data_IF_417567769426
#
_entry.id   IF_417567769426
#
_cell.length_a   1.000
_cell.length_b   1.000
_cell.length_c   1.000
_cell.angle_alpha   90.00
_cell.angle_beta   90.00
_cell.angle_gamma   90.00
#
_symmetry.space_group_name_H-M   'P 1'
#
loop_
_entity.id
_entity.type
_entity.pdbx_description
1 polymer ?
#
# COMPACT_ATOMS: atom_id res chain seq x y z
N UNK A 1 27.31 -60.78 41.93
CA UNK A 1 27.23 -59.24 42.07
C UNK A 1 27.85 -58.30 41.45
N UNK A 2 29.15 -58.33 41.15
CA UNK A 2 29.74 -57.26 40.69
C UNK A 2 29.91 -57.00 39.09
N UNK A 3 28.95 -58.14 38.58
CA UNK A 3 28.97 -57.51 36.85
C UNK A 3 27.38 -56.83 36.37
N UNK A 4 27.02 -57.02 37.76
CA UNK A 4 25.43 -56.41 37.21
C UNK A 4 26.03 -54.71 37.59
N UNK A 5 26.31 -54.26 38.49
CA UNK A 5 26.36 -53.28 39.28
C UNK A 5 27.56 -52.43 37.50
N UNK A 6 28.29 -52.98 37.20
CA UNK A 6 29.19 -52.59 35.56
C UNK A 6 28.30 -52.31 34.92
N UNK A 7 27.26 -53.40 34.59
CA UNK A 7 26.21 -52.95 33.09
C UNK A 7 25.25 -51.47 34.04
N UNK A 8 24.58 -51.31 35.45
CA UNK A 8 24.30 -50.16 35.70
C UNK A 8 24.85 -48.75 35.48
N UNK A 9 25.97 -48.51 36.11
CA UNK A 9 27.19 -47.65 35.43
C UNK A 9 27.15 -47.71 34.07
N UNK A 10 27.22 -48.44 33.06
CA UNK A 10 27.65 -48.38 32.20
C UNK A 10 26.32 -47.85 31.19
N UNK A 11 24.62 -48.00 31.52
CA UNK A 11 23.66 -47.26 31.05
C UNK A 11 23.49 -45.96 31.70
N UNK A 12 23.90 -45.37 33.17
CA UNK A 12 23.53 -44.30 33.64
C UNK A 12 24.72 -43.27 32.87
N UNK A 13 25.99 -43.59 32.49
CA UNK A 13 27.01 -42.92 31.67
C UNK A 13 26.09 -42.41 30.63
N UNK A 14 26.15 -43.32 29.87
CA UNK A 14 25.36 -43.48 28.48
C UNK A 14 23.88 -42.26 28.51
N UNK A 15 22.76 -42.42 29.31
CA UNK A 15 22.20 -41.93 29.57
C UNK A 15 22.32 -40.32 30.10
N UNK A 16 23.72 -40.15 30.79
CA UNK A 16 24.01 -38.90 30.98
C UNK A 16 25.25 -37.96 30.07
N UNK A 17 25.97 -38.99 29.25
CA UNK A 17 26.28 -38.27 27.74
C UNK A 17 25.30 -38.18 27.05
N UNK A 18 23.93 -38.70 26.78
CA UNK A 18 22.98 -38.59 25.82
C UNK A 18 22.22 -37.46 26.27
N UNK A 19 21.98 -36.82 27.49
CA UNK A 19 21.48 -35.63 28.00
C UNK A 19 22.42 -34.60 28.05
N UNK A 20 23.32 -34.65 28.07
CA UNK A 20 24.69 -33.71 27.72
C UNK A 20 24.56 -33.56 26.39
N UNK A 21 25.06 -34.49 25.52
CA UNK A 21 24.65 -34.30 24.09
C UNK A 21 22.99 -33.82 23.44
N UNK A 22 22.12 -33.86 23.92
CA UNK A 22 20.87 -33.09 24.07
C UNK A 22 21.08 -31.75 24.65
N UNK A 23 21.35 -31.61 25.66
CA UNK A 23 21.63 -29.80 26.23
C UNK A 23 22.41 -29.21 25.40
N UNK A 24 23.73 -29.89 24.42
CA UNK A 24 24.71 -29.09 23.78
C UNK A 24 23.74 -28.63 22.57
N UNK A 25 23.38 -29.76 22.12
CA UNK A 25 22.58 -29.83 20.85
C UNK A 25 20.94 -28.54 20.74
N UNK A 26 20.24 -28.56 21.96
CA UNK A 26 19.49 -27.61 22.39
C UNK A 26 19.98 -25.81 22.71
N UNK A 27 21.25 -26.05 23.27
CA UNK A 27 21.86 -24.64 23.71
C UNK A 27 22.66 -24.06 22.25
N UNK A 28 23.22 -24.75 21.51
CA UNK A 28 23.08 -24.64 20.04
C UNK A 28 22.06 -24.33 19.33
N UNK A 29 21.28 -25.25 19.13
CA UNK A 29 20.13 -24.09 18.40
C UNK A 29 20.10 -22.85 18.96
N UNK A 30 19.41 -23.24 20.52
CA UNK A 30 18.94 -21.51 20.98
C UNK A 30 20.02 -20.52 20.47
N UNK A 31 20.98 -20.70 20.85
CA UNK A 31 22.21 -19.79 20.36
C UNK A 31 22.33 -19.37 18.72
N UNK A 32 22.15 -20.40 18.26
CA UNK A 32 21.73 -20.07 16.62
C UNK A 32 20.25 -19.26 16.26
N UNK A 33 19.25 -18.94 16.54
CA UNK A 33 18.04 -18.13 16.90
C UNK A 33 18.80 -17.62 17.53
N UNK A 34 18.63 -17.39 18.21
CA UNK A 34 18.97 -15.94 19.01
C UNK A 34 20.13 -15.10 18.11
N UNK A 35 21.11 -15.73 17.15
CA UNK A 35 22.28 -15.44 16.56
C UNK A 35 21.33 -14.66 15.33
N UNK A 36 20.54 -15.52 14.83
CA UNK A 36 19.63 -14.85 14.00
C UNK A 36 18.49 -13.77 13.92
N UNK A 37 18.08 -13.56 15.06
CA UNK A 37 17.67 -12.44 15.59
C UNK A 37 18.31 -11.17 15.14
N UNK A 38 19.62 -11.06 15.47
CA UNK A 38 20.72 -10.03 15.52
C UNK A 38 21.30 -10.09 14.23
N UNK A 39 21.20 -11.13 13.18
CA UNK A 39 22.52 -11.16 11.59
C UNK A 39 21.48 -11.50 11.07
N UNK A 40 20.73 -10.32 9.91
CA UNK A 40 19.78 -10.40 9.03
C UNK A 40 20.16 -11.47 7.68
N UNK A 41 21.88 -11.64 7.77
CA UNK A 41 22.20 -12.82 6.46
C UNK A 41 21.42 -14.17 7.03
N UNK A 42 21.95 -14.52 8.27
CA UNK A 42 21.87 -15.29 9.01
C UNK A 42 20.34 -15.85 9.25
N UNK A 43 19.66 -14.80 9.87
CA UNK A 43 17.87 -14.75 9.31
C UNK A 43 17.38 -14.93 8.00
N UNK A 44 17.71 -14.01 6.99
CA UNK A 44 17.46 -14.62 5.54
C UNK A 44 17.75 -16.12 5.12
N UNK A 45 18.86 -16.48 5.39
CA UNK A 45 19.22 -17.91 5.32
C UNK A 45 18.32 -19.31 5.75
N UNK A 46 18.13 -18.61 7.38
CA UNK A 46 16.95 -20.20 7.69
C UNK A 46 15.54 -19.58 7.35
N UNK A 47 15.20 -18.48 7.33
CA UNK A 47 14.00 -18.22 7.24
C UNK A 47 13.64 -17.72 5.57
N UNK A 48 14.59 -18.28 4.45
CA UNK A 48 14.36 -17.73 2.92
C UNK A 48 12.76 -18.04 2.42
N UNK A 49 12.65 -19.47 2.72
CA UNK A 49 11.46 -19.71 1.94
C UNK A 49 10.21 -19.32 2.57
N UNK A 50 9.49 -18.92 3.67
CA UNK A 50 8.53 -18.09 4.55
C UNK A 50 8.65 -16.82 4.85
N UNK A 51 10.26 -16.28 4.37
CA UNK A 51 10.64 -14.49 4.63
C UNK A 51 10.13 -13.66 3.75
N UNK A 52 8.76 -12.74 3.87
CA UNK A 52 8.48 -11.51 2.81
C UNK A 52 10.08 -10.90 2.32
N UNK A 53 10.17 -10.66 1.27
CA UNK A 53 10.67 -9.97 0.03
C UNK A 53 11.60 -8.87 0.97
N UNK A 54 10.16 -8.02 1.03
CA UNK A 54 10.53 -6.52 1.52
C UNK A 54 10.93 -6.60 3.52
N UNK A 55 11.23 -7.85 4.08
CA UNK A 55 11.70 -7.69 5.10
C UNK A 55 13.09 -8.33 5.33
N UNK A 56 13.63 -8.27 3.79
CA UNK A 56 14.81 -9.46 3.94
C UNK A 56 15.63 -8.14 4.14
N UNK A 57 15.91 -7.17 3.88
CA UNK A 57 16.50 -5.78 4.06
C UNK A 57 16.44 -5.32 4.99
N UNK A 58 15.21 -5.21 6.34
CA UNK A 58 15.01 -4.80 7.21
C UNK A 58 15.88 -5.36 8.58
N UNK A 59 15.92 -4.77 9.88
CA UNK A 59 16.66 -5.89 11.05
C UNK A 59 15.19 -6.09 11.59
N UNK A 60 15.95 -7.59 12.31
CA UNK A 60 14.31 -8.41 12.89
C UNK A 60 14.04 -7.34 14.16
N UNK A 61 14.43 -6.26 14.61
CA UNK A 61 13.80 -5.60 15.86
C UNK A 61 13.25 -5.09 15.01
N UNK A 62 13.48 -4.06 13.81
CA UNK A 62 12.35 -3.16 13.09
C UNK A 62 11.39 -3.71 13.09
N UNK A 63 11.25 -5.53 12.53
CA UNK A 63 10.46 -5.93 12.30
C UNK A 63 9.60 -6.72 13.21
N UNK A 64 10.23 -7.11 14.12
CA UNK A 64 9.19 -7.01 15.58
C UNK A 64 8.60 -5.70 15.72
N UNK A 65 8.83 -4.78 15.95
CA UNK A 65 8.53 -3.47 15.94
C UNK A 65 7.24 -3.17 15.40
N UNK A 66 7.79 -2.91 13.80
CA UNK A 66 6.63 -3.18 12.96
C UNK A 66 5.36 -4.22 13.38
N UNK A 67 5.28 -5.54 13.34
CA UNK A 67 4.40 -6.25 13.49
C UNK A 67 3.56 -5.86 15.15
N UNK A 68 4.32 -5.51 15.83
CA UNK A 68 3.67 -5.23 17.54
C UNK A 68 2.84 -3.75 17.25
N UNK A 69 3.07 -3.50 16.47
CA UNK A 69 2.88 -1.98 16.52
C UNK A 69 1.12 -2.00 15.68
N UNK A 70 1.61 -2.90 14.14
CA UNK A 70 0.31 -3.25 13.78
C UNK A 70 -0.99 -4.29 13.78
N UNK A 71 -0.65 -4.65 15.18
CA UNK A 71 -1.76 -5.24 16.11
C UNK A 71 -2.33 -4.87 17.00
N UNK A 72 -1.91 -3.14 17.01
CA UNK A 72 -2.00 -2.47 17.51
C UNK A 72 -3.40 -1.81 17.18
N UNK A 73 -4.69 -2.05 17.49
CA UNK A 73 -6.26 -1.47 17.78
C UNK A 73 -6.00 0.14 17.73
N UNK A 74 -6.76 0.68 16.78
CA UNK A 74 -6.80 2.51 17.25
C UNK A 74 -8.38 2.32 17.72
N UNK A 75 -8.38 2.74 18.36
CA UNK A 75 -10.36 2.94 19.26
C UNK A 75 -10.28 4.11 18.69
N UNK A 76 -11.11 4.32 17.30
CA UNK A 76 -11.63 5.13 16.38
C UNK A 76 -13.19 5.73 16.91
N UNK A 77 -13.47 6.50 17.28
CA UNK A 77 -14.52 7.17 17.40
C UNK A 77 -15.79 6.84 16.48
N UNK A 78 -16.92 6.11 16.86
CA UNK A 78 -18.02 6.33 15.57
C UNK A 78 -18.86 7.70 15.54
N UNK A 79 -19.17 8.77 16.41
CA UNK A 79 -19.92 9.77 16.75
C UNK A 79 -19.05 10.47 16.05
N UNK A 80 -20.47 11.94 15.72
CA UNK A 80 -20.10 12.67 14.86
C UNK A 80 -19.02 13.46 15.23
N UNK A 81 -18.43 14.09 13.76
CA UNK A 81 -17.13 14.68 14.76
C UNK A 81 -17.38 16.46 14.64
N UNK A 82 -16.98 16.88 15.49
CA UNK A 82 -17.59 18.65 15.88
C UNK A 82 -16.39 19.83 14.95
N UNK A 83 -17.55 20.09 13.87
CA UNK A 83 -16.97 20.99 12.57
C UNK A 83 -16.64 22.03 12.74
N UNK A 84 -15.33 22.95 13.02
CA UNK A 84 -15.00 23.90 12.75
C UNK A 84 -16.06 25.43 12.11
N UNK A 85 -16.55 26.48 12.53
CA UNK A 85 -17.03 27.05 12.51
C UNK A 85 -16.79 27.95 10.81
N UNK A 86 -15.79 27.66 10.57
CA UNK A 86 -14.58 27.72 9.26
C UNK A 86 -14.08 26.71 8.12
N UNK A 87 -15.40 26.06 8.17
CA UNK A 87 -15.56 24.74 6.96
C UNK A 87 -15.17 25.19 6.03
N UNK A 88 -14.07 25.11 5.18
CA UNK A 88 -14.01 25.58 3.38
C UNK A 88 -15.23 24.83 2.57
N UNK A 89 -15.67 25.65 1.99
CA UNK A 89 -16.38 25.50 1.13
C UNK A 89 -15.57 24.23 -0.47
N UNK A 90 -15.98 23.23 -0.74
CA UNK A 90 -15.35 22.75 -1.77
C UNK A 90 -15.12 23.71 -2.62
N UNK A 91 -14.46 23.73 -3.45
CA UNK A 91 -14.86 23.64 -5.16
C UNK A 91 -15.74 23.24 -5.82
N UNK A 92 -16.90 23.79 -6.87
CA UNK A 92 -17.60 23.04 -7.89
C UNK A 92 -16.74 21.86 -8.47
N UNK A 93 -17.40 21.08 -8.89
CA UNK A 93 -16.64 19.97 -9.99
C UNK A 93 -16.43 20.55 -11.30
N UNK A 94 -17.19 21.89 -12.03
CA UNK A 94 -17.37 22.01 -13.13
C UNK A 94 -15.55 23.34 -13.12
N UNK A 95 -14.90 23.58 -11.68
CA UNK A 95 -14.02 23.61 -11.92
C UNK A 95 -12.67 22.88 -12.44
N UNK A 96 -12.22 21.85 -12.14
CA UNK A 96 -11.60 20.64 -12.35
C UNK A 96 -11.21 20.90 -13.97
N UNK A 97 -10.33 21.28 -14.28
CA UNK A 97 -9.91 21.75 -15.80
C UNK A 97 -10.02 20.10 -16.73
N UNK A 98 -10.96 19.62 -17.72
CA UNK A 98 -11.14 18.66 -18.45
C UNK A 98 -9.75 18.20 -19.10
N UNK A 99 -9.43 19.49 -19.66
CA UNK A 99 -8.28 19.38 -20.67
C UNK A 99 -7.12 18.96 -19.93
N UNK A 100 -6.78 19.46 -18.66
CA UNK A 100 -5.56 18.38 -17.94
C UNK A 100 -5.85 16.80 -17.13
N UNK A 101 -6.65 16.53 -17.29
CA UNK A 101 -7.07 15.23 -16.64
C UNK A 101 -6.49 14.05 -18.33
N UNK A 102 -6.13 13.10 -18.08
CA UNK A 102 -5.62 12.31 -19.05
C UNK A 102 -6.71 11.45 -18.87
N UNK A 103 -7.64 11.86 -20.26
CA UNK A 103 -9.60 11.13 -20.33
C UNK A 103 -8.58 10.19 -21.65
N UNK A 104 -8.96 9.07 -21.44
CA UNK A 104 -8.75 7.36 -22.04
C UNK A 104 -9.95 7.28 -22.78
N UNK A 105 -11.10 8.11 -23.07
CA UNK A 105 -12.56 8.21 -23.45
C UNK A 105 -12.50 7.56 -24.75
N UNK A 106 -11.60 7.74 -25.63
CA UNK A 106 -12.01 7.44 -27.24
C UNK A 106 -11.73 5.77 -27.41
N UNK A 107 -10.75 5.09 -26.45
CA UNK A 107 -10.75 3.87 -26.75
C UNK A 107 -11.82 2.85 -26.48
N UNK A 108 -11.69 1.99 -27.59
CA UNK A 108 -12.67 1.28 -27.17
C UNK A 108 -12.27 -0.47 -27.50
N UNK A 109 -12.61 -1.42 -27.04
CA UNK A 109 -11.93 -2.89 -27.19
C UNK A 109 -11.68 -2.85 -28.80
N UNK A 110 -12.32 -2.22 -29.71
CA UNK A 110 -12.14 -2.74 -31.04
C UNK A 110 -10.68 -2.20 -31.27
N UNK A 111 -10.18 -1.36 -30.37
CA UNK A 111 -8.40 -0.57 -30.56
C UNK A 111 -7.41 -1.73 -30.25
N UNK A 112 -7.92 -2.17 -29.58
CA UNK A 112 -6.95 -3.26 -28.75
C UNK A 112 -6.61 -4.43 -29.65
N UNK A 113 -5.19 -4.38 -30.14
CA UNK A 113 -4.45 -5.49 -31.36
C UNK A 113 -4.58 -6.85 -30.68
N UNK A 114 -4.83 -7.37 -29.41
CA UNK A 114 -4.59 -8.36 -28.82
C UNK A 114 -5.52 -8.73 -28.29
N UNK A 115 -5.84 -9.89 -28.11
CA UNK A 115 -6.89 -10.57 -27.24
C UNK A 115 -6.96 -9.84 -25.82
N UNK A 116 -5.77 -10.25 -24.98
CA UNK A 116 -5.07 -10.02 -23.79
C UNK A 116 -4.81 -8.48 -23.38
N UNK A 117 -4.63 -7.79 -24.69
CA UNK A 117 -4.71 -5.90 -24.25
C UNK A 117 -6.01 -5.79 -24.15
N UNK A 118 -7.34 -6.93 -24.17
CA UNK A 118 -8.63 -6.14 -24.15
C UNK A 118 -8.82 -6.01 -22.92
N UNK A 119 -8.28 -6.74 -21.90
CA UNK A 119 -8.17 -6.31 -20.24
C UNK A 119 -7.65 -5.20 -19.31
N UNK A 120 -7.07 -4.52 -20.73
CA UNK A 120 -6.35 -2.87 -20.31
C UNK A 120 -7.29 -2.06 -20.77
N UNK A 121 -9.00 -2.00 -20.53
CA UNK A 121 -9.86 -1.34 -20.98
C UNK A 121 -9.53 -0.24 -20.07
N UNK A 122 -10.00 1.38 -20.29
CA UNK A 122 -10.13 2.24 -19.64
C UNK A 122 -11.30 2.03 -18.38
N UNK A 123 -11.01 1.77 -17.20
CA UNK A 123 -12.28 1.75 -16.40
C UNK A 123 -13.00 2.95 -15.66
N UNK A 124 -12.64 4.19 -16.07
CA UNK A 124 -12.70 5.61 -15.58
C UNK A 124 -12.93 6.22 -17.16
N UNK A 125 -13.77 6.55 -17.10
CA UNK A 125 -13.93 7.69 -18.69
C UNK A 125 -14.93 8.65 -18.32
N UNK A 126 -14.95 10.00 -19.12
CA UNK A 126 -15.42 11.32 -18.97
C UNK A 126 -15.47 11.84 -17.81
N UNK A 127 -16.99 11.71 -17.51
CA UNK A 127 -17.53 12.48 -16.16
C UNK A 127 -17.02 11.69 -14.51
N UNK A 128 -16.78 10.23 -15.19
CA UNK A 128 -16.76 9.16 -13.85
C UNK A 128 -14.97 9.59 -13.39
N UNK A 129 -14.17 10.02 -14.57
CA UNK A 129 -12.51 10.09 -14.12
C UNK A 129 -12.98 11.22 -13.60
N UNK A 130 -13.36 12.32 -14.24
CA UNK A 130 -13.10 14.34 -13.73
C UNK A 130 -13.92 13.70 -12.03
N UNK A 131 -14.99 13.17 -12.11
CA UNK A 131 -15.20 13.34 -10.63
C UNK A 131 -14.58 12.67 -9.56
N UNK A 132 -13.37 11.56 -9.95
CA UNK A 132 -12.56 11.25 -9.19
C UNK A 132 -11.58 12.00 -8.99
N UNK A 133 -10.95 13.13 -9.76
CA UNK A 133 -10.11 13.98 -9.90
C UNK A 133 -10.59 14.98 -9.22
N UNK A 134 -11.41 15.52 -8.97
CA UNK A 134 -12.54 16.04 -8.29
C UNK A 134 -12.20 15.88 -6.79
N UNK A 135 -13.02 14.26 -6.55
CA UNK A 135 -12.50 13.86 -4.94
C UNK A 135 -11.53 13.93 -4.49
N UNK A 136 -10.29 13.68 -5.53
CA UNK A 136 -8.98 13.63 -4.95
C UNK A 136 -8.43 15.46 -4.67
N UNK A 137 -8.78 16.27 -5.51
CA UNK A 137 -8.20 17.35 -5.40
C UNK A 137 -9.17 18.56 -3.95
N UNK A 138 -10.49 18.00 -3.67
CA UNK A 138 -10.94 18.34 -2.44
C UNK A 138 -10.02 18.07 -1.32
N UNK A 139 -10.03 16.40 -1.02
CA UNK A 139 -9.56 15.98 0.05
C UNK A 139 -7.99 16.75 0.28
N UNK A 140 -7.18 16.88 -1.19
CA UNK A 140 -6.34 17.58 -1.03
C UNK A 140 -6.04 18.64 -0.54
N UNK A 141 -6.95 19.76 -0.80
CA UNK A 141 -7.45 21.47 -0.59
C UNK A 141 -7.83 21.22 1.39
N UNK A 142 -8.27 20.01 1.30
CA UNK A 142 -9.13 20.05 2.73
C UNK A 142 -7.59 19.94 4.09
N UNK A 143 -7.06 18.40 3.64
CA UNK A 143 -5.91 18.07 4.08
C UNK A 143 -4.77 19.00 4.32
N UNK A 144 -4.40 20.07 3.19
CA UNK A 144 -3.27 20.97 2.69
C UNK A 144 -3.60 21.91 3.69
N UNK A 145 -4.95 22.70 3.59
CA UNK A 145 -5.06 23.67 4.70
C UNK A 145 -5.24 23.39 6.48
N UNK A 146 -5.66 21.94 6.58
CA UNK A 146 -5.24 21.78 7.72
C UNK A 146 -4.03 21.43 8.54
N UNK A 147 -2.94 21.60 7.56
CA UNK A 147 -1.32 20.93 7.57
C UNK A 147 -0.91 19.58 7.90
N UNK A 148 -2.21 18.84 7.41
CA UNK A 148 -1.65 17.69 7.02
C UNK A 148 -0.72 17.06 6.03
N UNK A 149 0.01 16.62 5.98
CA UNK A 149 1.02 16.25 4.61
C UNK A 149 0.43 14.54 4.30
N UNK A 150 0.36 14.05 3.30
CA UNK A 150 0.07 13.49 2.53
C UNK A 150 0.67 12.82 1.10
N UNK A 151 0.89 12.25 0.72
CA UNK A 151 1.31 11.30 -0.72
C UNK A 151 0.56 10.35 -1.48
N UNK A 152 0.84 10.15 -2.69
CA UNK A 152 0.60 9.05 -3.54
C UNK A 152 0.73 8.22 -3.26
N UNK A 153 -0.38 7.11 -2.97
CA UNK A 153 0.75 5.37 -2.50
C UNK A 153 0.06 4.44 -4.05
N UNK A 154 0.44 3.05 -4.15
CA UNK A 154 -0.39 1.98 -4.47
C UNK A 154 0.13 2.50 -6.11
N UNK A 155 -1.38 2.10 -6.58
CA UNK A 155 -1.74 2.05 -8.24
C UNK A 155 -1.73 3.67 -8.64
N UNK A 156 -2.05 4.65 -7.54
CA UNK A 156 -1.35 6.49 -7.79
C UNK A 156 -0.17 6.77 -7.90
N UNK A 157 0.42 6.28 -6.97
CA UNK A 157 1.77 6.14 -7.25
C UNK A 157 2.36 5.89 -8.55
N UNK A 158 2.28 4.56 -8.33
CA UNK A 158 2.66 4.01 -9.66
C UNK A 158 2.39 4.74 -11.02
N UNK A 159 0.98 5.58 -11.08
CA UNK A 159 0.03 6.09 -12.08
C UNK A 159 1.20 7.11 -12.29
N UNK A 160 1.43 8.51 -11.28
CA UNK A 160 1.71 9.73 -11.50
C UNK A 160 3.28 9.40 -12.10
N UNK A 161 3.89 8.18 -11.44
CA UNK A 161 5.39 7.87 -11.93
C UNK A 161 4.69 7.52 -13.56
N UNK A 162 4.27 6.60 -13.65
CA UNK A 162 4.34 5.52 -15.29
C UNK A 162 3.26 6.71 -16.47
N UNK A 163 2.89 6.85 -16.20
CA UNK A 163 1.26 7.63 -16.95
C UNK A 163 1.13 8.61 -16.62
N UNK A 164 1.48 9.92 -15.63
CA UNK A 164 1.87 11.10 -15.22
C UNK A 164 0.31 11.65 -15.20
N UNK A 165 -0.69 10.54 -14.83
CA UNK A 165 -1.65 10.21 -13.73
C UNK A 165 -2.40 8.96 -13.50
N UNK A 166 -3.48 8.78 -13.22
CA UNK A 166 -3.69 7.30 -12.97
C UNK A 166 -3.55 6.26 -13.72
N UNK A 167 -3.44 5.09 -13.43
CA UNK A 167 -3.11 4.04 -14.40
C UNK A 167 -4.35 3.75 -15.17
N UNK A 168 -4.36 3.29 -16.61
CA UNK A 168 -5.43 3.67 -17.54
C UNK A 168 -7.14 3.17 -17.08
N UNK A 169 -6.10 1.88 -16.72
CA UNK A 169 -7.36 0.58 -16.54
C UNK A 169 -7.50 0.65 -14.80
N UNK A 170 -7.33 2.10 -13.85
CA UNK A 170 -7.60 1.63 -12.70
C UNK A 170 -8.83 2.77 -12.55
N UNK A 171 -9.47 2.56 -11.00
CA UNK A 171 -10.78 3.15 -11.16
C UNK A 171 -10.95 3.97 -9.65
N UNK A 172 -9.79 3.31 -8.79
CA UNK A 172 -9.62 4.58 -7.69
C UNK A 172 -8.42 5.14 -7.62
N UNK A 173 -8.29 6.42 -6.33
CA UNK A 173 -7.07 7.11 -5.77
C UNK A 173 -6.79 6.89 -4.67
N UNK A 174 -5.32 6.69 -4.37
CA UNK A 174 -4.65 5.83 -2.80
C UNK A 174 -3.89 7.26 -2.63
N UNK A 175 -4.40 7.53 -1.24
CA UNK A 175 -2.96 8.52 -0.48
C UNK A 175 -2.73 8.13 0.65
N UNK A 176 -1.48 8.14 1.59
CA UNK A 176 -1.31 8.03 2.47
C UNK A 176 -1.14 9.11 3.65
N UNK A 177 -1.30 8.82 4.77
CA UNK A 177 -1.55 9.86 5.77
C UNK A 177 -0.65 9.88 7.02
N UNK A 178 0.12 10.19 7.79
CA UNK A 178 0.78 10.24 9.05
C UNK A 178 -0.27 9.98 9.42
N UNK A 179 -0.57 8.30 10.02
CA UNK A 179 -1.60 8.21 11.66
C UNK A 179 -1.42 9.00 12.75
N UNK A 180 -0.68 9.93 13.14
CA UNK A 180 -0.52 11.06 13.88
C UNK A 180 -1.53 11.78 13.71
N UNK A 181 -1.91 12.10 12.76
CA UNK A 181 -2.81 13.42 12.26
C UNK A 181 -4.59 12.29 11.71
N UNK A 182 -4.65 11.10 12.30
CA UNK A 182 -5.62 10.71 12.12
C UNK A 182 -7.38 11.44 12.34
N UNK A 183 -6.83 11.80 13.88
CA UNK A 183 -7.95 12.85 14.29
C UNK A 183 -8.51 14.06 13.81
N UNK A 184 -7.20 14.84 12.82
CA UNK A 184 -7.28 16.11 12.21
C UNK A 184 -8.28 16.01 11.33
N UNK A 185 -7.70 14.64 10.72
CA UNK A 185 -8.11 14.29 9.07
C UNK A 185 -9.61 13.86 9.02
N UNK A 186 -10.13 12.80 10.23
CA UNK A 186 -11.32 12.32 10.34
C UNK A 186 -12.12 14.26 10.69
N UNK A 187 -11.90 14.60 11.45
CA UNK A 187 -12.40 16.33 11.61
C UNK A 187 -12.88 16.94 10.50
N UNK A 188 -11.25 17.16 9.57
CA UNK A 188 -11.21 18.05 8.54
C UNK A 188 -12.37 17.02 7.11
N UNK A 189 -11.91 15.93 6.61
CA UNK A 189 -12.79 15.12 5.71
C UNK A 189 -14.42 15.53 6.34
N UNK A 190 -14.70 14.37 7.64
CA UNK A 190 -15.89 14.39 7.98
C UNK A 190 -17.01 16.02 7.63
N UNK A 191 -16.54 17.03 7.81
CA UNK A 191 -16.61 18.54 7.51
C UNK A 191 -16.92 19.08 6.51
N UNK A 192 -16.22 18.49 5.07
CA UNK A 192 -16.25 18.75 3.89
C UNK A 192 -17.78 19.02 3.28
N UNK A 193 -18.26 19.67 2.81
CA UNK A 193 -19.53 19.58 2.79
C UNK A 193 -19.95 19.03 1.23
N UNK A 194 -21.12 18.11 1.33
CA UNK A 194 -21.19 17.80 -0.16
C UNK A 194 -20.69 16.20 -0.26
N UNK A 195 -19.79 15.89 0.67
CA UNK A 195 -19.14 14.88 0.85
C UNK A 195 -19.50 13.90 2.34
N UNK A 196 -18.13 12.61 1.96
CA UNK A 196 -18.86 11.68 3.17
C UNK A 196 -17.53 11.30 3.31
N UNK A 197 -16.94 10.66 4.56
CA UNK A 197 -15.89 10.17 4.82
C UNK A 197 -16.21 8.30 5.78
N UNK A 198 -15.67 7.74 5.34
CA UNK A 198 -16.14 6.54 5.80
C UNK A 198 -15.27 6.16 6.72
N UNK A 199 -14.88 6.05 7.65
CA UNK A 199 -13.66 5.37 8.46
C UNK A 199 -13.77 3.74 8.88
N UNK A 200 -12.78 3.35 9.04
CA UNK A 200 -12.24 1.75 9.58
C UNK A 200 -11.48 1.83 10.43
N UNK A 201 -11.74 0.43 11.33
CA UNK A 201 -10.49 0.36 12.33
C UNK A 201 -9.58 -0.19 12.17
N UNK A 202 -9.16 -0.67 10.77
CA UNK A 202 -8.04 -1.09 10.02
C UNK A 202 -7.25 -0.03 9.16
N UNK A 203 -7.96 1.04 9.87
CA UNK A 203 -7.19 2.70 8.39
C UNK A 203 -7.35 2.68 7.61
N UNK A 204 -7.86 2.17 6.83
CA UNK A 204 -8.28 2.04 5.88
C UNK A 204 -9.60 2.70 5.44
N UNK A 205 -9.39 4.26 5.02
CA UNK A 205 -10.52 4.77 5.17
C UNK A 205 -10.90 5.41 3.71
N UNK A 206 -12.29 5.92 2.88
CA UNK A 206 -12.81 6.26 2.09
C UNK A 206 -13.52 7.60 2.22
N UNK A 207 -13.19 8.31 1.06
CA UNK A 207 -13.87 9.50 0.73
C UNK A 207 -14.42 9.99 -0.16
N UNK A 208 -15.57 10.15 -0.44
CA UNK A 208 -16.71 9.84 -1.33
C UNK A 208 -17.69 11.16 -1.78
N UNK A 209 -18.58 11.44 -2.46
CA UNK A 209 -19.99 12.34 -2.60
C UNK A 209 -20.84 11.69 -1.44
N UNK A 210 -21.59 13.05 -1.16
CA UNK A 210 -22.74 12.58 -0.26
C UNK A 210 -23.64 12.16 -1.20
N UNK A 211 -23.72 12.70 -2.40
CA UNK A 211 -25.00 12.12 -3.74
C UNK A 211 -25.17 10.68 -4.02
N UNK A 212 -24.41 9.70 -3.19
CA UNK A 212 -24.16 8.49 -3.95
C UNK A 212 -24.92 7.62 -3.16
N UNK A 213 -25.82 6.66 -3.69
CA UNK A 213 -26.73 6.22 -3.18
C UNK A 213 -27.36 5.28 -4.24
N UNK A 214 -27.40 3.60 -3.98
CA UNK A 214 -26.28 2.57 -3.22
C UNK A 214 -25.21 1.87 -4.02
N UNK A 215 -23.95 1.41 -3.46
CA UNK A 215 -24.05 -0.18 -2.42
C UNK A 215 -22.39 0.28 -1.70
N UNK A 216 -21.65 0.81 -2.30
CA UNK A 216 -20.61 0.93 -1.75
C UNK A 216 -19.74 2.06 -1.91
N UNK A 217 -20.27 3.56 -1.98
CA UNK A 217 -19.62 4.83 -1.90
C UNK A 217 -18.88 5.29 -3.37
N UNK A 218 -18.73 4.25 -4.44
CA UNK A 218 -18.51 4.42 -5.63
C UNK A 218 -18.59 5.83 -6.23
N UNK A 219 -17.57 6.77 -6.92
CA UNK A 219 -16.20 6.82 -6.94
C UNK A 219 -15.60 7.10 -5.37
N UNK A 220 -15.28 6.94 -5.37
CA UNK A 220 -14.46 7.04 -3.46
C UNK A 220 -12.55 7.37 -3.87
N UNK A 221 -12.29 8.13 -3.02
CA UNK A 221 -10.69 7.75 -2.79
C UNK A 221 -10.21 6.86 -1.73
N UNK A 222 -9.09 6.15 -1.77
CA UNK A 222 -8.58 5.48 -0.30
C UNK A 222 -7.61 5.63 0.09
N UNK A 223 -7.99 6.32 1.39
CA UNK A 223 -6.61 6.43 2.41
C UNK A 223 -6.18 6.12 3.16
N UNK A 224 -4.97 5.64 3.15
CA UNK A 224 -4.49 4.77 4.00
C UNK A 224 -3.45 5.70 5.29
N UNK A 225 -3.03 4.94 5.82
CA UNK A 225 -2.54 5.75 6.76
C UNK A 225 -0.82 4.82 7.04
N UNK A 226 -0.07 5.44 7.48
CA UNK A 226 1.62 5.15 7.42
C UNK A 226 2.13 5.24 9.06
N UNK A 227 2.73 4.85 9.64
CA UNK A 227 3.92 5.30 10.74
C UNK A 227 5.24 5.15 10.40
N UNK A 228 5.88 5.56 11.25
CA UNK A 228 7.48 5.27 11.14
C UNK A 228 8.43 5.26 12.41
N UNK A 229 10.12 4.99 11.80
CA UNK A 229 10.78 5.59 13.24
C UNK A 229 11.55 6.19 12.36
N UNK A 230 12.81 5.98 12.26
CA UNK A 230 13.94 7.37 12.08
C UNK A 230 14.33 6.21 10.54
N UNK A 231 14.06 5.17 10.33
CA UNK A 231 14.89 4.42 9.32
C UNK A 231 14.10 4.31 8.23
N UNK A 232 12.58 3.80 8.60
CA UNK A 232 11.54 3.30 8.07
C UNK A 232 10.21 4.25 8.06
N UNK A 233 9.31 3.81 7.24
CA UNK A 233 7.98 4.13 7.06
C UNK A 233 7.34 2.94 6.31
N UNK A 234 5.85 2.69 7.48
CA UNK A 234 5.43 1.23 7.05
C UNK A 234 4.03 1.65 7.00
N UNK A 235 2.89 1.14 6.57
CA UNK A 235 1.47 0.86 6.30
C UNK A 235 1.20 0.11 8.06
N UNK A 236 0.26 1.28 7.88
CA UNK A 236 -0.56 0.86 9.27
C UNK A 236 -1.37 -0.07 9.03
N UNK A 237 -2.67 -0.14 8.00
CA UNK A 237 -2.69 -1.37 7.17
C UNK A 237 -2.78 -2.50 7.25
N UNK A 238 -3.26 -3.68 8.02
CA UNK A 238 -2.45 -4.71 8.46
C UNK A 238 -1.44 -6.23 7.15
N UNK A 239 -3.06 -5.83 5.86
CA UNK A 239 -2.87 -6.53 4.56
C UNK A 239 -1.26 -5.39 3.95
N UNK A 240 -1.29 -4.15 3.99
CA UNK A 240 -0.24 -4.04 3.40
C UNK A 240 0.84 -3.72 4.24
N UNK A 241 1.18 -3.67 5.61
CA UNK A 241 2.01 -3.18 6.41
C UNK A 241 3.20 -5.04 6.19
N UNK A 242 2.41 -5.68 5.43
CA UNK A 242 3.74 -6.63 5.36
C UNK A 242 4.10 -6.49 4.15
N UNK A 243 3.91 -5.90 2.95
CA UNK A 243 4.42 -5.18 1.67
C UNK A 243 4.97 -4.50 1.14
N UNK A 244 4.32 -3.39 2.40
CA UNK A 244 4.71 -1.88 1.94
C UNK A 244 5.44 -1.38 3.23
N UNK A 245 6.83 -1.03 2.97
CA UNK A 245 7.56 -0.71 4.06
C UNK A 245 8.78 -0.30 3.18
N UNK A 246 9.00 1.58 3.18
CA UNK A 246 10.12 1.77 2.58
C UNK A 246 11.35 2.30 3.31
N UNK A 247 12.54 2.89 3.22
CA UNK A 247 13.24 3.66 3.28
C UNK A 247 12.69 4.98 4.13
N UNK A 248 12.54 5.03 4.76
CA UNK A 248 12.73 6.78 5.41
C UNK A 248 13.30 8.60 4.59
N UNK A 249 14.81 7.93 3.99
CA UNK A 249 15.62 8.62 3.21
C UNK A 249 14.98 8.95 1.77
N UNK A 250 14.59 7.93 1.04
CA UNK A 250 14.00 7.53 0.16
C UNK A 250 12.54 8.18 -0.15
N UNK A 251 11.30 8.08 1.25
CA UNK A 251 10.33 8.50 1.44
C UNK A 251 10.91 9.99 1.31
N UNK A 252 10.86 10.88 2.31
CA UNK A 252 11.16 12.04 2.69
C UNK A 252 12.59 12.94 2.43
N UNK A 253 12.56 14.32 2.83
CA UNK A 253 10.96 14.98 2.42
C UNK A 253 10.36 14.55 1.05
N UNK A 254 9.36 15.10 1.04
CA UNK A 254 8.42 14.80 -0.08
C UNK A 254 8.60 15.83 -1.16
N UNK A 255 8.76 15.05 -2.38
CA UNK A 255 8.33 15.66 -3.73
C UNK A 255 6.86 15.73 -4.41
N UNK A 256 7.26 16.16 -5.72
CA UNK A 256 5.77 16.41 -6.60
C UNK A 256 5.97 15.80 -8.30
N UNK A 257 5.17 15.50 -8.30
CA UNK A 257 4.76 14.64 -9.64
C UNK A 257 3.70 15.07 -10.26
N UNK A 258 3.80 14.99 -11.48
CA UNK A 258 2.76 15.61 -12.62
C UNK A 258 1.25 14.42 -12.08
N UNK A 259 0.40 14.51 -11.97
CA UNK A 259 -0.76 13.28 -11.90
C UNK A 259 -2.41 14.27 -12.32
N UNK A 260 -2.44 13.87 -13.28
CA UNK A 260 -3.92 14.42 -13.68
C UNK A 260 -3.80 15.95 -14.13
N UNK A 261 -2.66 16.19 -14.57
CA UNK A 261 -2.42 17.81 -14.86
C UNK A 261 -2.26 18.19 -13.58
N UNK A 262 -2.04 17.98 -11.94
CA UNK A 262 -1.64 19.08 -11.03
C UNK A 262 -0.19 18.37 -10.75
N UNK A 263 0.02 19.22 -9.75
CA UNK A 263 1.47 18.59 -8.70
C UNK A 263 0.60 17.99 -7.58
N UNK A 264 0.88 16.59 -7.20
CA UNK A 264 0.80 15.74 -6.52
C UNK A 264 1.76 15.50 -5.75
N UNK A 265 1.71 15.42 -4.42
CA UNK A 265 3.20 15.11 -3.43
C UNK A 265 2.93 13.63 -3.62
N UNK A 266 4.61 13.74 -3.71
CA UNK A 266 4.72 11.92 -3.74
C UNK A 266 6.13 11.20 -2.76
N UNK A 267 6.61 10.39 -2.27
CA UNK A 267 7.91 10.33 -2.22
C UNK A 267 8.93 10.71 -2.89
N UNK A 268 10.41 11.36 -2.07
CA UNK A 268 11.45 11.22 -2.73
C UNK A 268 12.23 11.23 -3.64
N UNK A 269 12.41 9.71 -3.83
CA UNK A 269 12.87 8.58 -4.65
C UNK A 269 11.59 7.59 -4.88
N UNK A 270 10.76 8.55 -5.69
CA UNK A 270 9.28 7.58 -6.02
C UNK A 270 9.59 6.21 -6.87
N UNK A 271 10.69 6.36 -8.16
CA UNK A 271 10.86 5.39 -8.55
C UNK A 271 11.34 4.23 -8.11
N UNK A 272 12.30 4.60 -7.22
CA UNK A 272 12.70 3.23 -5.85
C UNK A 272 11.83 2.59 -5.47
N UNK A 273 10.78 3.17 -4.85
CA UNK A 273 9.47 2.80 -4.09
C UNK A 273 8.90 1.93 -5.10
N UNK A 274 8.22 2.68 -6.34
CA UNK A 274 7.43 1.78 -6.94
C UNK A 274 8.32 0.58 -7.27
N UNK A 275 9.43 0.56 -8.22
CA UNK A 275 10.29 -0.99 -8.33
C UNK A 275 9.89 -1.81 -7.28
N UNK A 276 9.96 -1.85 -5.99
CA UNK A 276 9.82 -2.17 -4.68
C UNK A 276 8.47 -2.55 -5.18
N UNK A 277 7.39 -2.41 -5.19
CA UNK A 277 6.15 -2.80 -5.23
C UNK A 277 5.70 -3.12 -6.20
N UNK A 278 5.61 -2.89 -7.17
CA UNK A 278 4.87 -3.31 -8.69
C UNK A 278 6.25 -4.22 -9.70
N UNK A 279 6.09 -4.90 -10.43
CA UNK A 279 6.95 -5.39 -11.17
C UNK A 279 6.84 -3.83 -12.31
N UNK A 280 7.48 -3.82 -13.15
CA UNK A 280 8.06 -2.29 -13.85
C UNK A 280 7.94 -2.69 -15.43
N UNK A 281 8.09 -4.02 -15.65
CA UNK A 281 8.65 -4.59 -17.13
C UNK A 281 7.20 -5.37 -17.45
N UNK A 282 6.22 -5.33 -16.60
CA UNK A 282 4.66 -6.42 -16.51
C UNK A 282 4.10 -5.55 -16.11
N UNK A 283 3.12 -5.63 -17.14
CA UNK A 283 1.68 -4.38 -16.78
C UNK A 283 0.68 -5.28 -16.16
N UNK A 284 0.35 -5.49 -15.27
CA UNK A 284 -1.35 -6.27 -15.02
C UNK A 284 -2.50 -5.95 -15.04
N UNK A 285 -3.24 -6.13 -16.04
CA UNK A 285 -4.69 -5.64 -15.66
C UNK A 285 -5.50 -5.43 -14.31
N UNK A 286 -6.61 -5.24 -13.89
CA UNK A 286 -7.47 -5.21 -12.98
C UNK A 286 -7.24 -6.21 -12.28
N UNK A 287 -7.25 -6.35 -10.95
CA UNK A 287 -8.04 -7.62 -10.26
C UNK A 287 -8.84 -7.24 -9.43
N UNK A 288 -9.22 -6.05 -9.20
CA UNK A 288 -11.01 -5.97 -8.70
C UNK A 288 -11.10 -4.65 -9.44
N UNK A 289 -12.83 -4.82 -9.58
CA UNK A 289 -13.24 -3.85 -9.74
C UNK A 289 -14.11 -3.15 -9.19
N UNK A 290 -13.91 -1.82 -8.34
CA UNK A 290 -14.52 -1.32 -7.34
C UNK A 290 -16.03 -1.19 -7.16
N UNK A 291 -16.44 -0.47 -8.92
CA UNK A 291 -17.48 0.13 -9.34
C UNK A 291 -19.04 -1.08 -9.15
N UNK A 292 -18.51 -2.30 -9.04
CA UNK A 292 -19.31 -3.19 -8.62
C UNK A 292 -18.81 -4.51 -7.66
N UNK A 293 -17.76 -4.10 -7.18
CA UNK A 293 -16.93 -5.09 -5.92
C UNK A 293 -16.51 -6.34 -6.13
N UNK A 294 -16.15 -6.59 -7.78
CA UNK A 294 -15.56 -7.62 -8.54
C UNK A 294 -14.16 -7.77 -8.21
N UNK A 295 -14.46 -8.96 -7.05
CA UNK A 295 -12.98 -9.45 -7.51
C UNK A 295 -12.85 -10.50 -8.80
N UNK A 296 -11.18 -10.16 -9.72
CA UNK A 296 -11.38 -11.04 -10.35
C UNK A 296 -10.65 -12.48 -10.91
N UNK A 297 -11.09 -13.06 -11.46
CA UNK A 297 -10.23 -14.29 -10.87
C UNK A 297 -9.04 -14.07 -11.80
N UNK A 298 -8.04 -14.96 -12.09
CA UNK A 298 -6.42 -15.48 -12.61
C UNK A 298 -6.81 -15.24 -14.61
N UNK A 299 -7.57 -15.79 -14.88
CA UNK A 299 -8.44 -16.50 -15.86
C UNK A 299 -8.50 -14.97 -16.43
N UNK A 300 -9.54 -14.34 -15.71
CA UNK A 300 -10.13 -12.90 -16.71
C UNK A 300 -8.97 -11.55 -16.26
N UNK A 301 -8.15 -11.58 -15.56
CA UNK A 301 -6.68 -11.15 -15.73
C UNK A 301 -5.84 -11.31 -16.55
N UNK A 302 -5.06 -10.37 -17.20
CA UNK A 302 -3.95 -10.31 -18.24
C UNK A 302 -2.56 -9.48 -17.67
N UNK A 303 -1.59 -10.43 -17.46
CA UNK A 303 -0.32 -10.13 -16.96
C UNK A 303 0.92 -9.60 -18.74
N UNK A 304 0.99 -8.39 -19.35
CA UNK A 304 1.67 -8.34 -20.44
C UNK A 304 2.86 -7.40 -20.00
N UNK A 305 4.10 -7.94 -21.30
CA UNK A 305 4.68 -6.31 -20.98
C UNK A 305 4.21 -5.49 -21.33
N UNK A 306 4.81 -4.27 -20.24
CA UNK A 306 4.25 -3.09 -20.40
C UNK A 306 4.40 -2.12 -21.62
N UNK A 307 5.30 -2.91 -22.47
CA UNK A 307 6.06 -2.07 -23.54
C UNK A 307 5.22 -2.18 -24.99
N UNK A 308 4.23 -3.70 -24.77
CA UNK A 308 2.94 -3.72 -25.74
C UNK A 308 1.98 -2.94 -25.87
N UNK A 309 1.39 -2.15 -24.84
CA UNK A 309 0.69 -1.53 -24.31
C UNK A 309 0.71 0.19 -24.63
N UNK A 310 2.18 0.32 -25.40
CA UNK A 310 2.29 1.88 -25.42
C UNK A 310 1.68 2.45 -26.75
N UNK A 311 1.40 1.55 -27.77
CA UNK A 311 0.45 2.19 -28.78
C UNK A 311 -0.74 2.75 -28.77
N UNK A 312 -1.38 2.38 -27.76
CA UNK A 312 -2.27 3.05 -26.69
C UNK A 312 -2.55 3.96 -25.57
N UNK A 313 -1.39 3.44 -24.60
CA UNK A 313 -0.91 4.35 -23.33
C UNK A 313 0.42 4.76 -23.64
N UNK A 314 -0.08 6.03 -23.06
CA UNK A 314 1.34 6.79 -22.68
C UNK A 314 1.61 6.34 -21.30
N UNK A 315 3.21 6.03 -21.48
CA UNK A 315 4.12 4.78 -20.43
C UNK A 315 5.18 6.10 -20.45
N UNK A 316 5.55 6.99 -20.16
CA UNK A 316 6.70 7.84 -19.88
C UNK A 316 7.58 7.95 -19.41
N UNK A 317 7.75 6.69 -18.23
CA UNK A 317 9.06 6.44 -17.68
C UNK A 317 9.73 4.78 -17.89
N UNK A 318 8.78 3.94 -18.85
CA UNK A 318 9.40 2.98 -19.85
C UNK A 318 10.40 3.44 -20.78
N UNK A 319 11.74 3.83 -19.90
CA UNK A 319 12.85 3.39 -20.70
C UNK A 319 13.13 2.42 -21.17
N UNK A 320 13.08 1.94 -22.68
CA UNK A 320 13.98 1.07 -23.81
C UNK A 320 15.64 1.00 -23.06
#
# INVERSE_FOLDING_TARGET
MARSALVISRCLLLLCLCTRKAAIFVAAFLSLVVLSVFVTSLRNLILYPVWPSAWRHIATVDVISIKLFTQTSMDIPTGVSTCPSSVAKPFPLSAVNRSKAKLYDRFKRTDFRAEEHRRFLPLLAGDAKVTMVHLYLVAADALKRSGVEFFLVEGSLLGAHRHRGMVPWDDDIDIAVNVVHWRTVRRVLSCVGGFLLHVNQNMHWKFFPNSTTPRYGFPFIDIFFYTGNDEYVWAVTHYLAQSVIFAKKDTFPLTTAEFEGVLAPVPKNTDVLVRQVFDYEWCQSPSYIHAHEISLSSKDMSVVKCSSLTYIYDMHHLKY
#
